data_IF_788557668859
#
_entry.id   IF_788557668859
#
_cell.length_a   1.000
_cell.length_b   1.000
_cell.length_c   1.000
_cell.angle_alpha   90.00
_cell.angle_beta   90.00
_cell.angle_gamma   90.00
#
_symmetry.space_group_name_H-M   'P 1'
#
loop_
_entity.id
_entity.type
_entity.pdbx_description
1 polymer ?
#
# COMPACT_ATOMS: atom_id res chain seq x y z
N UNK A 1 -9.85 17.49 0.05
CA UNK A 1 -11.07 18.08 0.29
C UNK A 1 -11.72 17.36 1.80
N UNK A 2 -12.05 17.54 2.77
CA UNK A 2 -12.60 16.95 3.97
C UNK A 2 -14.30 16.80 3.30
N UNK A 3 -14.46 15.46 3.28
CA UNK A 3 -15.97 15.36 2.95
C UNK A 3 -16.79 15.45 4.37
N UNK A 4 -17.74 16.46 4.39
CA UNK A 4 -19.03 16.71 5.24
C UNK A 4 -19.65 15.33 5.69
N UNK A 5 -20.28 15.05 6.72
CA UNK A 5 -20.80 13.61 7.44
C UNK A 5 -21.82 13.94 6.30
N UNK A 6 -22.63 15.51 5.98
CA UNK A 6 -24.09 15.57 5.39
C UNK A 6 -23.96 14.55 3.96
N UNK A 7 -22.50 15.25 3.14
CA UNK A 7 -22.03 14.80 2.18
C UNK A 7 -22.09 13.03 2.33
N UNK A 8 -21.49 12.55 3.40
CA UNK A 8 -21.52 10.78 3.38
C UNK A 8 -22.85 10.03 2.81
N UNK A 9 -22.99 11.09 3.66
CA UNK A 9 -25.15 10.24 3.99
C UNK A 9 -25.64 10.30 2.82
N UNK A 10 -25.68 11.36 1.81
CA UNK A 10 -25.90 11.38 0.34
C UNK A 10 -25.74 10.84 -0.14
N UNK A 11 -24.22 10.65 -0.73
CA UNK A 11 -23.61 10.57 -1.82
C UNK A 11 -23.18 9.10 -2.16
N UNK A 12 -23.38 8.63 -0.98
CA UNK A 12 -22.74 6.66 -0.24
C UNK A 12 -21.69 5.96 -1.04
N UNK A 13 -20.89 6.19 -1.40
CA UNK A 13 -19.75 6.13 -2.06
C UNK A 13 -18.22 7.05 -1.44
N UNK A 14 -17.27 6.64 -0.52
CA UNK A 14 -16.43 7.26 -0.27
C UNK A 14 -14.89 6.21 0.07
N UNK A 15 -13.82 6.87 -0.05
CA UNK A 15 -13.28 6.09 0.76
C UNK A 15 -12.95 5.46 1.78
N UNK A 16 -12.14 4.83 2.93
CA UNK A 16 -12.09 4.40 4.31
C UNK A 16 -12.39 4.83 4.60
N UNK A 17 -11.10 6.17 4.95
CA UNK A 17 -11.43 7.32 6.04
C UNK A 17 -12.42 8.11 6.51
N UNK A 18 -13.30 8.11 5.52
CA UNK A 18 -14.38 8.94 5.89
C UNK A 18 -15.35 7.94 6.12
N UNK A 19 -15.50 7.05 5.67
CA UNK A 19 -16.37 5.87 6.10
C UNK A 19 -16.51 5.19 7.76
N UNK A 20 -14.93 5.08 8.05
CA UNK A 20 -14.77 4.68 9.13
C UNK A 20 -15.03 6.01 10.40
N UNK A 21 -14.63 7.26 10.28
CA UNK A 21 -15.09 8.51 11.00
C UNK A 21 -16.12 8.56 11.01
N UNK A 22 -16.87 8.72 9.88
CA UNK A 22 -18.59 8.36 10.12
C UNK A 22 -19.36 7.44 11.00
N UNK A 23 -19.27 6.37 10.75
CA UNK A 23 -19.12 5.12 11.56
C UNK A 23 -19.07 5.35 13.00
N UNK A 24 -18.00 5.74 13.19
CA UNK A 24 -17.59 5.78 14.57
C UNK A 24 -18.32 6.85 15.33
N UNK A 25 -18.26 8.16 14.76
CA UNK A 25 -19.14 9.27 15.28
C UNK A 25 -20.50 9.11 15.27
N UNK A 26 -21.34 8.21 14.24
CA UNK A 26 -22.54 7.82 14.96
C UNK A 26 -22.68 6.84 16.67
N UNK A 27 -21.79 6.00 16.77
CA UNK A 27 -21.75 5.13 17.68
C UNK A 27 -21.48 5.98 18.69
N UNK A 28 -20.49 6.71 18.85
CA UNK A 28 -19.52 7.76 19.95
C UNK A 28 -21.29 8.34 20.28
N UNK A 29 -22.01 8.89 19.14
CA UNK A 29 -23.50 9.76 19.34
C UNK A 29 -24.19 9.02 20.23
N UNK A 30 -24.22 7.64 20.19
CA UNK A 30 -25.02 7.06 20.92
C UNK A 30 -24.40 6.37 22.44
N UNK A 31 -23.41 6.90 22.58
CA UNK A 31 -22.68 6.80 24.16
C UNK A 31 -21.74 5.33 24.07
N UNK A 32 -21.42 4.82 22.63
CA UNK A 32 -20.79 3.79 22.48
C UNK A 32 -19.56 3.71 22.56
N UNK A 33 -18.33 3.51 23.25
CA UNK A 33 -16.91 3.92 22.98
C UNK A 33 -16.16 3.00 21.75
N UNK A 34 -15.75 3.96 20.84
CA UNK A 34 -15.87 3.48 19.63
C UNK A 34 -14.34 4.99 19.17
N UNK A 35 -13.55 3.71 18.38
CA UNK A 35 -11.87 4.67 17.82
C UNK A 35 -11.84 4.48 16.00
N UNK A 36 -11.20 5.11 15.53
CA UNK A 36 -10.61 5.01 14.40
C UNK A 36 -9.35 4.20 14.43
N UNK A 37 -9.32 3.37 14.15
CA UNK A 37 -7.84 2.45 13.92
C UNK A 37 -7.47 2.20 11.78
N UNK A 38 -6.01 2.25 11.87
CA UNK A 38 -5.32 2.12 10.33
C UNK A 38 -4.19 1.16 10.65
N UNK A 39 -4.23 0.42 9.26
CA UNK A 39 -2.80 -0.06 9.58
C UNK A 39 -1.90 0.85 8.60
N UNK A 40 -0.38 0.82 8.95
CA UNK A 40 0.63 1.73 8.23
C UNK A 40 0.23 1.63 6.57
N UNK A 41 0.65 0.36 6.24
CA UNK A 41 0.28 -0.14 4.80
C UNK A 41 0.18 -1.82 4.74
N UNK A 42 -0.15 -2.42 3.29
CA UNK A 42 -0.42 -3.24 3.01
C UNK A 42 1.03 -3.97 2.75
N UNK A 43 1.17 -5.38 2.96
CA UNK A 43 2.72 -5.98 2.02
C UNK A 43 2.29 -5.96 0.85
N UNK A 44 1.17 -6.29 0.61
CA UNK A 44 1.25 -6.81 -1.33
C UNK A 44 0.30 -5.62 -2.03
N UNK A 45 0.17 -4.26 -1.38
CA UNK A 45 -0.11 -3.49 -2.32
C UNK A 45 -0.03 -2.17 -1.42
N UNK A 46 0.17 -0.90 -2.59
CA UNK A 46 -0.36 0.74 -1.94
C UNK A 46 -1.25 0.75 -1.11
N UNK A 47 -1.58 1.16 -0.60
CA UNK A 47 -2.57 1.90 0.16
C UNK A 47 -2.46 1.58 1.62
N UNK A 48 -3.31 2.02 2.65
CA UNK A 48 -3.39 2.08 3.95
C UNK A 48 -4.91 1.65 4.23
N UNK A 49 -5.56 0.86 5.07
CA UNK A 49 -6.85 0.76 5.29
C UNK A 49 -7.48 1.22 6.59
N UNK A 50 -8.54 1.98 6.73
CA UNK A 50 -9.25 2.42 7.38
C UNK A 50 -10.20 1.74 8.55
N UNK A 51 -10.81 1.36 9.58
CA UNK A 51 -11.70 1.19 10.13
C UNK A 51 -12.20 1.72 11.41
N UNK A 52 -13.16 1.10 11.77
CA UNK A 52 -13.79 1.38 13.33
C UNK A 52 -13.56 0.19 14.22
N UNK A 53 -13.34 0.41 15.59
CA UNK A 53 -13.18 -0.08 16.40
C UNK A 53 -14.05 -0.02 17.89
N UNK A 54 -14.65 -0.84 18.43
CA UNK A 54 -15.85 -0.82 19.73
C UNK A 54 -15.04 -1.20 20.80
N UNK A 55 -15.25 -0.62 21.90
CA UNK A 55 -14.86 -1.37 22.92
C UNK A 55 -15.82 -2.06 23.68
N UNK A 56 -15.85 -3.30 24.22
CA UNK A 56 -16.85 -4.13 24.86
C UNK A 56 -16.95 -4.21 26.16
N UNK A 57 -17.52 -4.61 26.80
CA UNK A 57 -17.78 -4.63 28.22
C UNK A 57 -17.01 -5.15 28.81
N UNK A 58 -16.06 -6.25 27.85
CA UNK A 58 -14.51 -6.90 28.73
C UNK A 58 -13.39 -5.89 28.89
N UNK A 59 -13.23 -5.22 28.23
CA UNK A 59 -12.15 -4.19 27.43
C UNK A 59 -11.71 -4.65 26.39
N UNK A 60 -12.12 -5.79 25.75
CA UNK A 60 -11.38 -5.80 24.04
C UNK A 60 -12.33 -4.71 23.03
N UNK A 61 -11.45 -4.69 22.22
CA UNK A 61 -11.46 -3.74 20.71
C UNK A 61 -12.25 -4.73 19.85
N UNK A 62 -13.22 -4.66 19.48
CA UNK A 62 -13.90 -5.41 18.27
C UNK A 62 -13.79 -4.67 17.25
N UNK A 63 -13.08 -4.89 15.95
CA UNK A 63 -13.00 -4.72 14.79
C UNK A 63 -14.36 -4.36 13.73
N UNK A 64 -14.93 -3.32 12.99
CA UNK A 64 -15.73 -3.33 11.98
C UNK A 64 -15.09 -2.95 10.63
N UNK A 65 -16.10 -2.62 10.05
CA UNK A 65 -16.28 -1.92 8.67
C UNK A 65 -17.56 -1.37 8.52
N UNK A 66 -17.89 0.17 8.89
CA UNK A 66 -18.96 0.68 9.04
C UNK A 66 -20.07 -0.07 7.90
N UNK A 67 -19.21 -0.32 6.36
CA UNK A 67 -20.02 0.18 5.10
C UNK A 67 -20.56 -1.56 5.16
N UNK A 68 -19.84 -2.91 5.92
CA UNK A 68 -19.94 -4.08 5.52
C UNK A 68 -19.81 -5.24 6.56
N UNK A 69 -19.50 -4.81 7.79
CA UNK A 69 -19.13 -5.66 9.02
C UNK A 69 -19.98 -5.37 10.23
N UNK A 70 -20.44 -6.25 11.25
CA UNK A 70 -20.44 -5.86 12.26
C UNK A 70 -19.10 -6.08 13.19
N UNK A 71 -19.35 -5.19 14.51
CA UNK A 71 -17.96 -5.10 15.52
C UNK A 71 -18.16 -7.11 15.57
N UNK A 72 -16.46 -7.32 16.05
CA UNK A 72 -16.24 -8.74 15.37
C UNK A 72 -14.86 -8.81 16.67
N UNK A 73 -14.95 -10.10 17.20
CA UNK A 73 -13.27 -10.22 17.55
C UNK A 73 -12.70 -11.12 16.77
N UNK A 74 -13.36 -11.70 15.45
CA UNK A 74 -12.68 -12.27 14.55
C UNK A 74 -11.54 -10.81 13.60
N UNK A 75 -10.39 -10.82 13.68
CA UNK A 75 -9.61 -10.23 13.18
C UNK A 75 -9.02 -11.54 11.54
N UNK A 76 -9.70 -11.95 11.22
CA UNK A 76 -9.43 -12.56 9.95
C UNK A 76 -9.93 -12.04 8.59
N UNK A 77 -10.93 -11.22 8.81
CA UNK A 77 -11.70 -10.75 8.33
C UNK A 77 -10.88 -8.69 7.76
N UNK A 78 -9.84 -8.95 8.44
CA UNK A 78 -9.17 -7.58 8.69
C UNK A 78 -7.61 -7.98 8.01
N UNK A 79 -7.58 -9.34 7.62
CA UNK A 79 -6.54 -9.93 6.69
C UNK A 79 -4.95 -9.48 7.70
N UNK A 80 -4.87 -9.52 8.59
CA UNK A 80 -3.81 -9.43 9.41
C UNK A 80 -2.62 -10.25 9.57
N UNK A 81 -2.70 -11.22 8.44
CA UNK A 81 -1.54 -11.87 7.77
C UNK A 81 -0.22 -10.67 6.72
N UNK A 82 -1.29 -9.87 5.87
CA UNK A 82 -0.99 -8.93 5.26
C UNK A 82 -0.14 -7.17 5.46
N UNK A 83 -1.15 -7.04 6.69
CA UNK A 83 -0.57 -5.60 6.89
C UNK A 83 0.20 -5.20 7.89
N UNK A 84 0.74 -4.23 8.05
CA UNK A 84 2.16 -4.16 9.15
C UNK A 84 1.22 -2.98 9.95
N UNK A 85 2.23 -2.39 10.75
CA UNK A 85 1.79 -1.94 12.27
C UNK A 85 0.56 -1.25 12.06
N UNK A 86 -0.32 -1.46 13.25
CA UNK A 86 -1.79 -0.61 13.47
C UNK A 86 -1.46 -0.12 14.34
N UNK A 87 -2.36 1.63 14.08
CA UNK A 87 -2.70 2.66 15.14
C UNK A 87 -3.63 3.03 14.98
N UNK A 88 -4.32 3.63 16.39
CA UNK A 88 -5.74 4.14 16.87
C UNK A 88 -5.68 5.64 17.17
N UNK A 89 -6.40 6.64 16.40
CA UNK A 89 -6.45 7.74 16.79
C UNK A 89 -7.24 7.32 18.23
N UNK A 90 -6.36 8.00 19.56
CA UNK A 90 -7.17 8.63 20.62
C UNK A 90 -7.56 9.92 20.30
N UNK A 91 -8.39 9.58 21.43
CA UNK A 91 -9.02 11.28 22.52
C UNK A 91 -8.52 12.13 23.34
N UNK A 92 -6.99 11.91 23.49
CA UNK A 92 -5.97 11.97 24.35
C UNK A 92 -4.89 12.08 24.14
N UNK A 93 -3.94 12.94 23.80
CA UNK A 93 -2.93 13.40 23.49
C UNK A 93 -2.03 11.73 24.19
N UNK A 94 -0.92 11.33 23.32
CA UNK A 94 -0.14 10.44 23.54
C UNK A 94 1.47 10.97 23.31
N UNK A 95 2.06 10.73 24.68
CA UNK A 95 2.86 11.48 24.82
C UNK A 95 4.23 10.86 24.52
N UNK A 96 4.18 9.18 24.01
CA UNK A 96 5.64 8.49 23.15
C UNK A 96 5.01 8.91 21.93
N UNK A 97 4.66 9.49 21.21
CA UNK A 97 4.42 9.51 19.73
C UNK A 97 5.31 10.41 19.53
N UNK A 98 6.19 10.36 17.48
CA UNK A 98 6.78 10.91 17.45
C UNK A 98 6.80 12.48 17.35
N UNK A 99 5.51 12.91 17.08
CA UNK A 99 5.14 14.44 17.55
C UNK A 99 5.71 15.05 18.46
N UNK A 100 5.55 14.43 19.73
CA UNK A 100 6.23 14.44 20.85
C UNK A 100 8.08 14.66 21.99
N UNK A 101 8.09 13.33 20.27
CA UNK A 101 9.22 12.95 20.66
C UNK A 101 10.67 13.75 19.93
N UNK A 102 9.82 14.23 18.87
CA UNK A 102 10.68 14.90 18.31
C UNK A 102 11.62 16.36 18.50
N UNK A 103 13.33 16.33 18.32
CA UNK A 103 13.90 17.58 18.41
C UNK A 103 14.53 18.09 17.67
N UNK A 104 14.54 19.44 18.02
CA UNK A 104 15.25 20.20 17.04
C UNK A 104 14.77 20.30 15.75
N UNK A 105 13.54 20.03 15.08
CA UNK A 105 12.72 20.66 14.58
C UNK A 105 13.24 19.09 12.95
N UNK A 106 13.44 17.58 13.86
CA UNK A 106 13.62 16.64 12.56
C UNK A 106 12.53 16.78 11.94
N UNK A 107 12.24 16.26 11.01
CA UNK A 107 11.34 15.67 10.27
C UNK A 107 10.82 14.28 10.78
N UNK A 108 9.29 14.44 11.06
CA UNK A 108 8.31 13.65 11.50
C UNK A 108 7.28 13.19 9.57
N UNK A 109 7.67 11.77 9.64
CA UNK A 109 6.41 11.62 8.48
C UNK A 109 5.60 11.65 8.66
N UNK A 110 4.36 11.89 7.85
CA UNK A 110 3.30 12.37 7.69
C UNK A 110 2.48 11.05 8.23
N UNK A 111 2.34 10.24 8.48
CA UNK A 111 1.92 9.09 9.35
C UNK A 111 2.18 9.50 10.59
N UNK A 112 3.00 9.34 11.22
CA UNK A 112 3.48 9.83 12.44
C UNK A 112 3.23 11.09 13.07
N UNK A 113 3.02 12.27 12.27
CA UNK A 113 2.73 13.64 12.77
C UNK A 113 1.57 13.84 13.43
N UNK A 114 1.18 12.98 14.57
CA UNK A 114 -0.09 13.53 15.43
C UNK A 114 0.19 12.74 16.83
N UNK A 115 -0.38 14.20 17.51
CA UNK A 115 0.11 13.77 19.07
C UNK A 115 -1.45 12.64 19.41
N UNK A 116 -2.25 12.41 18.54
CA UNK A 116 -3.03 11.30 18.98
C UNK A 116 -2.85 10.18 18.66
N UNK A 117 -1.78 9.52 18.10
CA UNK A 117 -1.48 8.03 17.29
C UNK A 117 -1.06 7.22 18.64
N UNK A 118 -1.57 6.41 18.50
CA UNK A 118 -1.39 5.21 19.45
C UNK A 118 -0.76 3.79 18.48
N UNK A 119 0.03 3.23 18.81
CA UNK A 119 0.33 1.95 18.67
C UNK A 119 -0.37 1.07 19.36
N UNK A 120 -0.73 0.32 18.74
CA UNK A 120 -1.89 -1.21 19.03
C UNK A 120 -1.11 -2.48 18.26
N UNK A 121 -0.80 -2.49 17.41
CA UNK A 121 -0.08 -3.64 17.06
C UNK A 121 0.28 -4.51 17.86
N UNK A 122 0.55 -4.84 18.90
CA UNK A 122 0.77 -5.56 19.71
C UNK A 122 -0.31 -6.28 20.14
N UNK A 123 -1.14 -5.91 20.44
CA UNK A 123 -3.12 -6.10 20.94
C UNK A 123 -3.62 -6.91 19.61
N UNK A 124 -3.07 -6.92 18.32
CA UNK A 124 -3.99 -7.50 17.31
C UNK A 124 -2.87 -8.40 16.58
N UNK A 125 -1.45 -8.41 16.96
CA UNK A 125 -0.50 -8.87 15.97
C UNK A 125 0.47 -9.85 17.05
N UNK A 126 1.18 -10.80 16.83
CA UNK A 126 2.43 -10.85 17.35
C UNK A 126 3.29 -10.18 17.42
N UNK A 127 4.25 -9.18 18.11
CA UNK A 127 4.88 -8.31 17.93
C UNK A 127 5.98 -8.83 18.73
N UNK A 128 7.36 -8.44 18.69
CA UNK A 128 8.41 -8.25 19.34
C UNK A 128 9.53 -7.04 19.69
N UNK A 129 10.31 -6.80 20.46
CA UNK A 129 11.05 -5.89 20.28
C UNK A 129 12.02 -5.99 20.01
N UNK A 130 12.68 -4.88 19.60
CA UNK A 130 13.85 -4.80 18.31
C UNK A 130 14.72 -3.90 18.48
N UNK A 131 15.91 -3.99 19.23
CA UNK A 131 17.13 -3.13 19.12
C UNK A 131 18.09 -3.03 18.31
N UNK A 132 18.55 -1.88 17.61
CA UNK A 132 19.79 -1.97 16.51
C UNK A 132 20.67 -0.79 16.78
N UNK A 133 21.74 -0.91 16.21
CA UNK A 133 23.01 -0.60 16.66
C UNK A 133 22.76 1.01 15.74
N UNK A 134 23.21 1.94 16.25
CA UNK A 134 22.70 3.21 15.57
C UNK A 134 24.14 4.54 15.70
N UNK A 135 24.55 4.32 14.78
CA UNK A 135 26.22 5.27 14.50
C UNK A 135 25.88 6.27 13.91
N UNK A 136 24.78 6.50 13.76
CA UNK A 136 24.95 8.31 12.62
C UNK A 136 25.05 9.70 13.97
N UNK A 137 26.05 10.06 12.97
CA UNK A 137 26.41 11.49 14.50
C UNK A 137 25.20 12.92 14.59
N UNK A 138 24.15 12.40 13.54
CA UNK A 138 23.33 13.59 13.15
C UNK A 138 22.75 13.62 14.42
N UNK A 139 21.50 14.69 14.29
CA UNK A 139 21.08 15.58 15.48
C UNK A 139 19.52 14.77 16.13
N UNK A 140 19.32 13.74 15.13
CA UNK A 140 17.74 12.92 15.28
C UNK A 140 17.91 12.15 16.50
N UNK A 141 16.55 12.56 17.06
CA UNK A 141 16.06 12.11 18.29
C UNK A 141 15.23 10.59 17.71
N UNK A 142 14.92 10.62 16.47
CA UNK A 142 13.96 9.54 16.21
C UNK A 142 14.43 8.45 15.09
N UNK A 143 14.22 7.18 14.99
CA UNK A 143 14.72 6.34 13.58
C UNK A 143 12.90 5.81 13.47
N UNK A 144 13.22 5.28 12.36
CA UNK A 144 12.54 4.17 11.84
C UNK A 144 12.95 3.15 11.35
N UNK A 145 11.45 2.12 11.12
CA UNK A 145 11.89 0.97 10.42
C UNK A 145 10.87 1.06 9.39
N UNK A 146 11.17 1.09 7.83
CA UNK A 146 10.48 1.09 6.87
C UNK A 146 10.19 -0.69 6.23
N UNK A 147 8.94 -0.05 5.57
CA UNK A 147 8.72 -1.55 4.95
C UNK A 147 8.82 -1.01 3.31
N UNK A 148 9.08 -2.46 2.03
CA UNK A 148 8.23 -1.85 1.20
C UNK A 148 6.75 -1.69 0.67
N UNK A 149 6.73 -0.31 -0.53
CA UNK A 149 5.49 0.05 -0.77
C UNK A 149 5.98 0.55 -2.25
N UNK A 150 5.23 0.08 -3.18
CA UNK A 150 5.20 0.41 -4.33
C UNK A 150 4.57 1.72 -4.67
N UNK A 151 3.64 2.16 -3.99
CA UNK A 151 2.81 3.88 -4.02
C UNK A 151 4.02 4.55 -3.99
N UNK A 152 5.31 4.40 -3.35
CA UNK A 152 5.86 5.65 -2.65
C UNK A 152 7.01 5.72 -3.77
N UNK A 153 7.66 6.71 -3.96
CA UNK A 153 8.79 7.14 -4.84
C UNK A 153 9.78 6.57 -4.19
N UNK A 154 10.08 7.12 -2.99
CA UNK A 154 10.92 6.04 -2.08
C UNK A 154 11.14 4.22 -2.42
N UNK A 155 10.38 3.87 -2.73
CA UNK A 155 9.81 2.46 -2.47
C UNK A 155 9.74 1.69 -1.35
N UNK A 156 10.07 2.73 -0.28
CA UNK A 156 9.66 2.45 1.09
C UNK A 156 8.96 3.13 1.92
N UNK A 157 7.94 2.64 3.11
CA UNK A 157 7.26 3.56 3.88
C UNK A 157 7.65 3.20 5.37
N UNK A 158 7.64 4.43 6.17
CA UNK A 158 8.14 4.06 7.46
C UNK A 158 6.81 3.39 7.99
N UNK A 159 7.32 2.57 8.62
CA UNK A 159 6.24 1.54 9.41
C UNK A 159 6.18 1.35 11.15
N UNK A 160 7.20 1.86 11.68
CA UNK A 160 7.25 2.30 13.00
C UNK A 160 8.54 2.91 13.19
N UNK A 161 8.50 3.85 14.79
CA UNK A 161 9.10 4.61 15.05
C UNK A 161 10.11 3.82 16.37
N UNK A 162 11.44 4.41 16.45
CA UNK A 162 12.43 3.79 17.88
C UNK A 162 12.93 5.38 18.31
N UNK A 163 13.06 5.46 19.50
CA UNK A 163 13.54 6.53 20.29
C UNK A 163 15.28 6.38 19.90
N UNK A 164 16.18 7.07 19.82
CA UNK A 164 17.64 6.97 20.00
C UNK A 164 17.99 7.40 20.87
N UNK A 165 18.80 6.41 21.54
CA UNK A 165 19.57 6.25 22.28
C UNK A 165 21.20 6.36 22.24
N UNK A 166 21.45 7.71 22.60
CA UNK A 166 23.20 7.95 22.22
C UNK A 166 24.13 7.51 22.46
N UNK A 167 23.93 7.43 24.15
CA UNK A 167 24.88 7.04 25.27
C UNK A 167 24.91 5.31 24.53
N UNK A 168 23.74 4.49 24.24
CA UNK A 168 24.13 2.95 23.95
C UNK A 168 24.35 3.24 22.36
N UNK A 169 24.39 3.83 21.95
CA UNK A 169 24.38 3.96 20.51
C UNK A 169 23.39 2.55 19.43
N UNK A 170 22.22 3.12 20.16
CA UNK A 170 21.51 2.07 19.74
C UNK A 170 19.90 2.79 20.05
N UNK A 171 18.71 1.91 18.81
CA UNK A 171 17.70 2.66 18.86
C UNK A 171 16.44 0.87 19.00
N UNK A 172 15.47 1.42 20.25
CA UNK A 172 14.66 0.64 19.98
C UNK A 172 13.28 0.96 19.55
N UNK A 173 13.10 -0.61 19.07
CA UNK A 173 11.15 -0.33 18.26
C UNK A 173 10.70 -1.34 19.25
N UNK A 174 9.48 -0.96 19.60
CA UNK A 174 8.63 -1.62 20.65
C UNK A 174 7.74 -2.68 20.19
N UNK A 175 7.20 -2.75 18.91
CA UNK A 175 6.11 -3.74 18.34
C UNK A 175 6.49 -4.02 17.06
N UNK A 176 7.51 -4.61 16.39
CA UNK A 176 8.26 -4.87 15.73
C UNK A 176 7.36 -6.32 14.93
N UNK A 177 6.69 -6.51 14.01
CA UNK A 177 6.06 -7.71 13.63
C UNK A 177 7.32 -8.43 12.78
N UNK A 178 7.31 -9.74 13.42
CA UNK A 178 7.81 -10.91 12.73
C UNK A 178 7.91 -11.19 11.45
N UNK A 179 8.26 -11.72 10.33
CA UNK A 179 8.02 -12.51 9.21
C UNK A 179 8.05 -11.46 8.26
N UNK A 180 8.83 -10.48 8.59
CA UNK A 180 8.91 -9.23 7.82
C UNK A 180 10.43 -8.66 7.29
N UNK A 181 10.35 -8.04 5.96
CA UNK A 181 11.44 -7.30 5.65
C UNK A 181 11.35 -5.64 6.19
N UNK A 182 12.27 -5.07 6.42
CA UNK A 182 12.68 -4.19 6.94
C UNK A 182 13.94 -3.31 6.75
N UNK A 183 13.48 -1.90 6.42
CA UNK A 183 14.86 -1.11 6.29
C UNK A 183 15.13 -0.27 7.33
N UNK A 184 16.19 0.13 8.04
CA UNK A 184 16.56 0.70 9.03
C UNK A 184 16.53 2.26 8.68
N UNK A 185 15.76 3.17 8.77
CA UNK A 185 16.00 4.51 8.13
C UNK A 185 15.77 5.90 9.46
N UNK A 186 16.64 6.85 8.94
CA UNK A 186 16.29 8.37 9.32
C UNK A 186 15.87 9.22 8.31
N UNK A 187 15.19 10.56 8.90
CA UNK A 187 15.39 11.44 8.27
C UNK A 187 15.73 12.65 7.92
N UNK A 188 16.47 13.28 6.69
CA UNK A 188 16.94 14.54 7.14
C UNK A 188 16.13 15.59 7.26
N UNK A 189 16.12 16.74 7.40
CA UNK A 189 15.26 18.07 7.90
C UNK A 189 14.10 18.48 6.92
N UNK A 190 14.26 17.84 5.36
CA UNK A 190 13.63 18.23 4.38
C UNK A 190 13.32 16.79 3.79
N UNK A 191 12.94 15.78 5.01
CA UNK A 191 12.09 14.69 4.80
C UNK A 191 13.04 13.55 3.56
N UNK A 192 13.79 13.38 3.55
CA UNK A 192 14.73 12.69 2.57
C UNK A 192 15.67 11.60 3.76
N UNK A 193 15.28 10.21 3.21
CA UNK A 193 15.43 9.05 4.07
C UNK A 193 17.01 8.67 3.92
N UNK A 194 17.73 8.40 4.75
CA UNK A 194 18.78 7.76 4.95
C UNK A 194 19.09 6.63 5.85
N UNK A 195 19.76 5.68 5.17
CA UNK A 195 19.86 4.14 5.89
C UNK A 195 20.69 3.93 7.19
N UNK A 196 20.74 3.76 8.04
CA UNK A 196 21.26 3.56 9.44
C UNK A 196 22.10 2.49 9.58
N UNK A 197 21.20 1.26 8.72
CA UNK A 197 22.27 -0.22 9.00
C UNK A 197 21.36 -1.00 7.45
N UNK A 198 21.87 -1.79 7.69
CA UNK A 198 21.67 -3.25 6.41
C UNK A 198 19.93 -2.93 6.38
N UNK A 199 19.54 -3.54 5.33
CA UNK A 199 17.97 -4.29 5.53
C UNK A 199 18.32 -5.54 5.87
N UNK A 200 17.08 -5.81 6.55
CA UNK A 200 17.06 -7.33 6.96
C UNK A 200 15.81 -7.86 7.13
N UNK A 201 15.64 -9.52 7.58
CA UNK A 201 14.48 -10.12 7.01
C UNK A 201 14.39 -10.40 8.80
N UNK A 202 12.89 -9.87 9.49
CA UNK A 202 12.96 -10.14 10.98
C UNK A 202 11.96 -11.87 10.73
N UNK A 203 12.88 -12.87 11.11
CA UNK A 203 11.92 -13.99 10.99
C UNK A 203 10.88 -14.31 11.91
N UNK A 204 10.29 -15.54 12.11
CA UNK A 204 9.57 -15.89 13.07
C UNK A 204 9.67 -15.89 14.34
N UNK A 205 10.60 -16.08 14.67
CA UNK A 205 11.35 -16.04 15.80
C UNK A 205 11.75 -15.06 16.38
N UNK A 206 11.34 -13.59 15.70
CA UNK A 206 11.83 -12.22 15.99
C UNK A 206 13.45 -12.72 16.09
N UNK A 207 14.21 -13.24 14.99
CA UNK A 207 15.52 -13.14 14.94
C UNK A 207 15.98 -12.49 13.63
N UNK A 208 16.71 -11.46 13.80
CA UNK A 208 17.22 -10.64 12.50
C UNK A 208 18.30 -11.71 11.63
N UNK A 209 17.60 -11.95 10.19
CA UNK A 209 18.23 -12.26 9.41
C UNK A 209 18.86 -11.69 7.72
N UNK A 210 20.01 -11.06 7.84
CA UNK A 210 20.63 -10.27 6.83
C UNK A 210 21.11 -11.42 5.79
N UNK A 211 20.33 -10.44 4.40
CA UNK A 211 20.35 -10.75 3.42
C UNK A 211 21.59 -11.27 2.84
N UNK A 212 21.78 -12.93 1.97
CA UNK A 212 23.23 -13.15 1.81
C UNK A 212 23.99 -12.66 0.33
N UNK A 213 24.43 -11.58 0.84
CA UNK A 213 25.19 -10.38 -0.87
C UNK A 213 25.88 -11.48 -1.39
N UNK A 214 25.45 -12.68 -2.18
CA UNK A 214 25.82 -12.71 -3.06
C UNK A 214 26.49 -12.36 -4.20
N UNK A 215 28.47 -12.68 -4.50
CA UNK A 215 28.85 -12.07 -6.07
C UNK A 215 28.14 -12.50 -7.35
N UNK A 216 27.47 -13.92 -7.42
CA UNK A 216 26.79 -13.74 -8.80
C UNK A 216 25.79 -13.37 -8.99
N UNK A 217 26.10 -12.73 -10.12
CA UNK A 217 24.55 -12.17 -10.19
C UNK A 217 23.96 -13.13 -11.55
N UNK A 218 22.73 -14.15 -11.27
CA UNK A 218 22.10 -14.42 -11.79
C UNK A 218 20.85 -14.29 -12.17
N UNK A 219 20.31 -14.40 -13.29
CA UNK A 219 18.99 -14.12 -14.13
C UNK A 219 17.99 -14.35 -12.98
N UNK A 220 17.17 -13.93 -12.98
CA UNK A 220 16.37 -13.91 -11.32
C UNK A 220 14.87 -13.78 -11.96
N UNK A 221 14.32 -14.59 -12.22
CA UNK A 221 12.74 -14.31 -12.50
C UNK A 221 11.84 -14.02 -11.50
N UNK A 222 11.08 -13.26 -11.67
CA UNK A 222 10.71 -12.47 -9.90
C UNK A 222 9.23 -13.30 -10.13
N UNK A 223 8.97 -13.85 -9.30
CA UNK A 223 7.38 -14.34 -9.37
C UNK A 223 6.48 -13.45 -8.13
N UNK A 224 5.03 -13.00 -8.63
CA UNK A 224 4.64 -13.24 -7.57
C UNK A 224 4.77 -13.49 -5.97
N UNK A 225 4.94 -13.05 -4.76
CA UNK A 225 5.22 -13.44 -3.49
C UNK A 225 3.90 -14.50 -3.15
N UNK A 226 2.80 -14.10 -3.42
CA UNK A 226 1.75 -14.03 -2.92
C UNK A 226 0.76 -14.49 -4.06
N UNK A 227 -0.67 -15.27 -3.73
CA UNK A 227 -1.25 -15.11 -5.34
C UNK A 227 -1.89 -13.67 -5.39
N UNK A 228 -2.52 -13.53 -6.13
CA UNK A 228 -3.45 -12.32 -6.84
C UNK A 228 -5.06 -13.00 -6.12
N UNK A 229 -5.36 -11.64 -5.10
CA UNK A 229 -7.15 -12.17 -4.52
C UNK A 229 -7.82 -12.31 -5.23
N UNK A 230 -8.70 -13.25 -5.30
CA UNK A 230 -9.22 -13.85 -5.88
C UNK A 230 -10.59 -12.39 -6.61
N UNK A 231 -10.79 -11.54 -6.28
CA UNK A 231 -11.63 -10.30 -6.61
C UNK A 231 -10.57 -9.51 -7.85
N UNK A 232 -9.57 -9.66 -7.65
CA UNK A 232 -8.51 -9.03 -8.41
C UNK A 232 -8.21 -9.92 -9.78
N UNK A 233 -7.86 -10.80 -9.35
CA UNK A 233 -8.21 -12.43 -10.88
C UNK A 233 -9.15 -12.11 -11.47
N UNK A 234 -10.61 -11.60 -10.62
CA UNK A 234 -11.98 -11.81 -11.25
C UNK A 234 -12.16 -10.44 -11.76
N UNK A 235 -11.94 -9.29 -11.83
CA UNK A 235 -11.54 -8.38 -12.32
C UNK A 235 -10.74 -8.35 -13.70
N UNK A 236 -9.84 -8.87 -13.62
CA UNK A 236 -8.77 -9.44 -14.55
C UNK A 236 -9.47 -10.14 -15.73
N UNK A 237 -9.81 -11.67 -15.20
CA UNK A 237 -10.44 -12.16 -16.26
C UNK A 237 -11.74 -11.17 -17.28
N UNK A 238 -12.24 -10.46 -16.72
CA UNK A 238 -13.50 -9.56 -17.28
C UNK A 238 -12.48 -8.99 -18.47
N UNK A 239 -11.13 -8.58 -18.76
CA UNK A 239 -10.45 -8.15 -19.81
C UNK A 239 -10.57 -9.23 -21.16
N UNK A 240 -10.75 -10.89 -20.90
CA UNK A 240 -10.60 -11.32 -21.87
C UNK A 240 -11.81 -11.31 -22.46
N UNK A 241 -11.10 -11.03 -24.05
CA UNK A 241 -11.86 -11.36 -24.87
C UNK A 241 -12.06 -9.69 -25.54
N UNK A 242 -11.08 -9.23 -24.99
CA UNK A 242 -11.50 -7.54 -25.12
C UNK A 242 -10.29 -7.49 -26.63
N UNK A 243 -11.07 -7.10 -27.76
CA UNK A 243 -9.96 -6.98 -29.14
C UNK A 243 -9.47 -5.53 -28.99
N UNK A 244 -8.60 -5.65 -29.67
CA UNK A 244 -7.36 -4.42 -30.45
C UNK A 244 -8.33 -4.67 -31.75
N UNK A 245 -8.49 -3.12 -32.23
CA UNK A 245 -8.89 -2.56 -33.26
C UNK A 245 -7.75 -1.46 -33.83
N UNK A 246 -7.98 -1.62 -35.43
CA UNK A 246 -6.92 -0.25 -35.65
C UNK A 246 -7.12 0.00 -37.13
N UNK A 247 -6.93 1.30 -37.45
CA UNK A 247 -7.64 2.02 -38.87
C UNK A 247 -6.76 2.61 -39.39
N UNK A 248 -6.94 3.16 -40.51
CA UNK A 248 -6.36 4.46 -40.62
C UNK A 248 -7.49 5.92 -40.87
N UNK A 249 -8.59 5.28 -39.96
CA UNK A 249 -9.72 6.63 -40.23
C UNK A 249 -9.58 6.68 -38.84
N UNK A 250 -9.92 7.80 -38.44
CA UNK A 250 -10.50 8.38 -36.85
C UNK A 250 -11.87 7.55 -36.63
N UNK A 251 -12.70 7.45 -37.35
CA UNK A 251 -14.28 6.74 -36.95
C UNK A 251 -13.85 5.35 -36.84
N UNK A 252 -12.85 4.83 -36.86
CA UNK A 252 -13.10 3.18 -37.07
C UNK A 252 -13.84 2.41 -37.97
N UNK A 253 -13.97 3.23 -39.22
CA UNK A 253 -14.99 2.18 -40.63
C UNK A 253 -14.14 2.93 -41.92
N UNK A 254 -13.40 1.17 -42.37
CA UNK A 254 -13.51 0.36 -42.04
C UNK A 254 -12.18 0.77 -40.72
N UNK A 255 -12.69 -1.28 -39.91
CA UNK A 255 -10.97 -1.28 -39.14
C UNK A 255 -11.34 -2.80 -39.18
N UNK A 256 -9.80 -3.26 -38.58
CA UNK A 256 -9.29 -4.26 -38.73
C UNK A 256 -9.02 -5.25 -37.26
N UNK A 257 -9.00 -6.15 -36.97
CA UNK A 257 -8.87 -6.74 -35.55
C UNK A 257 -7.73 -7.07 -35.82
N UNK A 258 -6.35 -6.03 -34.76
CA UNK A 258 -5.26 -6.98 -35.10
C UNK A 258 -4.42 -7.66 -33.54
N UNK A 259 -5.83 -7.75 -32.92
CA UNK A 259 -5.08 -8.33 -31.36
C UNK A 259 -6.27 -8.66 -30.80
N UNK A 260 -6.38 -9.58 -30.05
CA UNK A 260 -7.23 -10.00 -28.59
C UNK A 260 -6.71 -10.93 -27.57
N UNK A 261 -7.35 -10.42 -26.12
CA UNK A 261 -6.64 -10.70 -24.89
C UNK A 261 -7.80 -11.91 -25.16
N UNK A 262 -6.92 -13.06 -24.74
CA UNK A 262 -7.17 -14.61 -24.29
C UNK A 262 -6.05 -15.24 -23.49
N UNK A 263 -5.31 -14.59 -22.61
CA UNK A 263 -4.42 -15.45 -21.83
C UNK A 263 -4.96 -14.72 -20.36
N UNK A 264 -5.77 -16.39 -19.48
CA UNK A 264 -5.66 -16.52 -18.27
C UNK A 264 -5.21 -16.65 -17.25
N UNK A 265 -3.69 -17.15 -17.65
CA UNK A 265 -3.14 -17.48 -16.77
C UNK A 265 -2.21 -16.53 -15.84
N UNK A 266 -2.50 -15.11 -16.86
CA UNK A 266 -1.47 -14.14 -16.90
C UNK A 266 -2.78 -12.96 -17.11
N UNK A 267 -3.61 -12.60 -15.77
CA UNK A 267 -4.78 -11.57 -16.78
C UNK A 267 -3.97 -10.24 -16.08
N UNK A 268 -2.99 -9.95 -15.05
CA UNK A 268 -2.84 -8.80 -14.81
C UNK A 268 -1.62 -8.21 -16.13
N UNK A 269 -0.90 -9.21 -16.65
CA UNK A 269 -0.12 -8.81 -17.61
C UNK A 269 -0.48 -9.57 -19.16
N UNK A 270 -0.59 -8.79 -19.89
CA UNK A 270 -0.83 -9.17 -21.46
C UNK A 270 0.19 -8.73 -22.24
N UNK A 271 0.50 -9.87 -23.16
CA UNK A 271 1.97 -9.41 -24.15
C UNK A 271 1.13 -9.92 -25.62
N UNK A 272 0.23 -8.62 -26.08
CA UNK A 272 -0.15 -9.05 -27.21
C UNK A 272 0.23 -8.97 -28.72
N UNK A 273 0.60 -10.03 -29.30
CA UNK A 273 1.04 -9.81 -30.99
C UNK A 273 -0.20 -9.45 -31.63
N UNK A 274 0.31 -8.13 -32.24
CA UNK A 274 -0.27 -7.69 -33.06
C UNK A 274 -0.45 -8.02 -34.44
N UNK A 275 -1.59 -8.63 -34.70
CA UNK A 275 -1.28 -9.21 -36.55
C UNK A 275 -1.29 -8.19 -37.21
N UNK A 276 0.10 -7.44 -38.13
CA UNK A 276 0.08 -6.78 -38.98
C UNK A 276 0.00 -7.32 -39.96
N UNK A 277 -1.02 -7.46 -40.71
CA UNK A 277 -1.21 -8.18 -42.31
C UNK A 277 -1.81 -6.89 -42.96
N UNK A 278 -1.96 -5.69 -42.41
CA UNK A 278 -2.73 -5.08 -43.24
C UNK A 278 -2.44 -3.16 -42.98
N UNK A 279 -1.03 -3.15 -42.35
CA UNK A 279 -0.70 -2.65 -41.48
C UNK A 279 0.39 -1.11 -42.60
N UNK A 280 0.78 -0.16 -42.02
CA UNK A 280 0.87 0.19 -41.13
C UNK A 280 -0.37 0.99 -40.58
N UNK A 281 -0.97 1.05 -39.08
CA UNK A 281 -2.49 1.68 -39.23
C UNK A 281 -2.24 3.24 -38.32
N UNK A 282 -2.58 4.19 -38.36
CA UNK A 282 -2.82 5.67 -37.91
C UNK A 282 -3.66 5.31 -36.19
N UNK A 283 -4.30 4.67 -35.93
CA UNK A 283 -5.49 4.73 -34.90
C UNK A 283 -5.45 3.19 -34.08
N UNK A 284 -5.59 2.90 -32.80
CA UNK A 284 -5.98 1.77 -32.27
C UNK A 284 -6.92 2.47 -31.02
N UNK A 285 -7.79 1.10 -31.08
CA UNK A 285 -8.80 1.41 -30.25
C UNK A 285 -8.53 -0.13 -29.26
N UNK A 286 -8.95 -0.07 -28.11
CA UNK A 286 -9.51 -1.15 -27.01
C UNK A 286 -11.17 -0.69 -27.08
N UNK A 287 -11.27 -2.57 -27.29
CA UNK A 287 -13.00 -2.80 -27.22
C UNK A 287 -13.22 -3.62 -26.15
N UNK A 288 -13.74 -3.44 -25.16
CA UNK A 288 -13.83 -4.30 -24.10
C UNK A 288 -15.27 -5.48 -24.49
N UNK A 289 -15.71 -6.26 -23.75
CA UNK A 289 -16.93 -6.90 -23.99
C UNK A 289 -17.66 -6.33 -23.58
N UNK A 290 -19.60 -6.44 -23.98
CA UNK A 290 -20.43 -5.59 -23.80
C UNK A 290 -20.45 -5.66 -22.21
N UNK A 291 -20.02 -6.19 -21.44
CA UNK A 291 -20.63 -6.57 -20.17
C UNK A 291 -19.63 -5.03 -19.28
N UNK A 292 -18.68 -5.09 -19.67
CA UNK A 292 -18.02 -3.90 -19.19
C UNK A 292 -17.05 -2.76 -19.77
N UNK A 293 -18.37 -1.67 -19.90
CA UNK A 293 -17.43 -0.21 -20.95
C UNK A 293 -16.53 0.17 -20.99
N UNK A 294 -15.55 0.05 -19.56
CA UNK A 294 -14.50 0.41 -19.24
C UNK A 294 -13.54 -0.49 -19.14
N UNK A 295 -12.80 -0.58 -19.82
CA UNK A 295 -10.99 -1.20 -19.95
C UNK A 295 -10.57 -0.92 -18.45
N UNK A 296 -10.48 -2.23 -17.33
CA UNK A 296 -9.84 -2.28 -16.59
C UNK A 296 -8.06 -2.62 -16.53
N UNK A 297 -7.49 -1.74 -17.28
CA UNK A 297 -5.85 -1.49 -17.46
C UNK A 297 -5.52 -0.24 -16.83
N UNK A 298 -4.49 -0.32 -16.15
CA UNK A 298 -3.48 0.30 -15.41
C UNK A 298 -2.54 0.93 -16.41
N UNK A 299 -1.94 0.26 -17.44
CA UNK A 299 -0.85 0.96 -18.54
C UNK A 299 -1.23 -0.24 -19.56
N UNK A 300 -0.82 0.64 -20.66
CA UNK A 300 -0.90 0.39 -22.15
C UNK A 300 0.47 0.96 -22.80
N UNK A 301 1.34 -0.20 -23.34
CA UNK A 301 2.49 -0.02 -23.85
C UNK A 301 2.61 -0.43 -25.64
N UNK A 302 2.81 0.02 -26.40
CA UNK A 302 3.32 -0.11 -27.67
C UNK A 302 4.56 -0.32 -27.91
N UNK A 303 5.04 -1.47 -28.28
CA UNK A 303 6.41 -2.43 -28.51
C UNK A 303 6.76 -2.49 -29.90
N UNK A 304 7.51 -2.02 -30.22
CA UNK A 304 7.96 -1.96 -32.14
C UNK A 304 9.42 -2.82 -31.97
N UNK A 305 9.93 -3.54 -32.78
CA UNK A 305 10.94 -3.81 -33.26
C UNK A 305 11.93 -2.62 -33.13
N UNK A 306 13.00 -2.91 -32.53
CA UNK A 306 13.94 -1.98 -31.90
C UNK A 306 15.05 -0.97 -33.12
N UNK A 307 14.89 -2.18 -34.27
CA UNK A 307 15.61 -1.55 -35.73
C UNK A 307 14.84 -0.79 -35.96
N UNK A 308 14.11 -0.16 -35.79
CA UNK A 308 14.22 1.29 -36.57
C UNK A 308 13.73 2.82 -35.41
N UNK A 309 13.97 2.80 -33.64
CA UNK A 309 14.54 3.66 -33.61
C UNK A 309 13.40 4.93 -32.61
N UNK A 310 12.11 4.18 -32.82
CA UNK A 310 11.26 5.03 -32.10
C UNK A 310 10.70 4.69 -31.02
N UNK A 311 10.97 5.21 -29.91
CA UNK A 311 10.04 4.88 -28.69
C UNK A 311 8.68 6.05 -28.68
N UNK A 312 7.72 5.66 -29.42
CA UNK A 312 6.26 6.54 -29.06
C UNK A 312 5.75 5.98 -28.06
N UNK A 313 6.34 6.92 -26.17
CA UNK A 313 5.37 6.73 -25.16
C UNK A 313 4.69 7.81 -25.71
N UNK A 314 2.87 7.10 -25.65
CA UNK A 314 1.73 7.91 -25.25
C UNK A 314 1.68 8.64 -24.25
N UNK A 315 1.87 10.00 -23.19
CA UNK A 315 1.64 10.02 -21.87
C UNK A 315 0.02 9.50 -21.58
N UNK A 316 -0.61 9.36 -20.85
CA UNK A 316 -1.59 8.57 -20.11
C UNK A 316 -2.51 9.39 -19.94
N UNK A 317 -2.25 11.01 -20.61
CA UNK A 317 -3.15 11.89 -20.19
C UNK A 317 -3.73 12.34 -21.05
N UNK A 318 -4.33 11.12 -21.73
CA UNK A 318 -4.94 11.66 -23.25
C UNK A 318 -6.26 10.33 -23.28
N UNK A 319 -6.48 10.00 -22.39
CA UNK A 319 -7.99 8.80 -22.55
C UNK A 319 -8.77 9.99 -21.49
#
# INVERSE_FOLDING_TARGET
EEVGYQELFFNGFHDCIPIASYGVSILRACGIPTAVEFNACYRQFQGRHYHGVVLDKNGNWLAFNPESSIPTSDNSSFETKDILNIYRFMFSEQKDTPFFLEKNGEYIPELFDSPFLKDVTSHLLKTVPLTLSYQETGNNNLAYLAAFNSGMSSGIIPVTWGKINRMEHNVTFSSVIPDRFYFPVYYSPFGKSFSFGEPFYLNKEGKIEKPHTGRKINDVTLLRKFPMKQGLVNKAIKLIGTVVLASNKPGFNPCDTVGVITDTLHPYFQDIKLGMNKGPYQYYQIKTTNEYPHAALSELEFITDIRYGYKNTIPASSL
#
